data_IF_739377554603
#
_entry.id   IF_739377554603
#
_cell.length_a   1.000
_cell.length_b   1.000
_cell.length_c   1.000
_cell.angle_alpha   90.00
_cell.angle_beta   90.00
_cell.angle_gamma   90.00
#
_symmetry.space_group_name_H-M   'P 1'
#
loop_
_entity.id
_entity.type
_entity.pdbx_description
1 polymer ?
#
# COMPACT_ATOMS: atom_id res chain seq x y z
N UNK A 1 14.65 39.34 4.19
CA UNK A 1 13.73 38.01 4.34
C UNK A 1 13.85 37.03 3.54
N UNK A 2 14.76 35.99 3.74
CA UNK A 2 14.70 35.24 3.40
C UNK A 2 13.72 34.23 2.87
N UNK A 3 13.11 34.16 1.65
CA UNK A 3 11.72 33.44 0.67
C UNK A 3 11.87 32.01 1.36
N UNK A 4 13.01 31.43 1.64
CA UNK A 4 13.06 30.19 1.81
C UNK A 4 12.84 29.84 3.32
N UNK A 5 13.00 30.44 4.18
CA UNK A 5 12.92 30.67 5.43
C UNK A 5 11.42 30.56 6.00
N UNK A 6 10.93 31.56 5.11
CA UNK A 6 9.33 31.90 5.47
C UNK A 6 8.28 31.08 4.85
N UNK A 7 9.30 30.20 3.96
CA UNK A 7 8.26 28.93 3.21
C UNK A 7 8.41 27.72 4.09
N UNK A 8 10.14 27.61 4.60
CA UNK A 8 9.78 26.32 5.34
C UNK A 8 9.15 25.96 7.02
N UNK A 9 8.78 27.52 7.40
CA UNK A 9 8.02 28.13 8.58
C UNK A 9 6.57 27.75 7.83
N UNK A 10 5.92 28.19 7.26
CA UNK A 10 5.02 28.06 6.68
C UNK A 10 4.46 26.45 6.05
N UNK A 11 5.37 25.74 5.81
CA UNK A 11 4.65 24.36 5.65
C UNK A 11 4.63 23.33 7.27
N UNK A 12 5.02 24.06 8.30
CA UNK A 12 4.67 23.16 9.56
C UNK A 12 5.28 22.21 9.63
N UNK A 13 6.63 21.84 9.22
CA UNK A 13 6.82 20.65 9.14
C UNK A 13 6.99 19.96 10.94
N UNK A 14 6.71 20.63 12.08
CA UNK A 14 7.05 19.78 13.07
C UNK A 14 5.77 19.79 13.79
N UNK A 15 4.60 20.67 13.52
CA UNK A 15 3.51 20.65 13.85
C UNK A 15 3.46 21.42 15.41
N UNK A 16 3.93 23.01 15.63
CA UNK A 16 4.16 24.24 16.24
C UNK A 16 5.27 23.24 17.53
N UNK A 17 6.17 22.94 17.48
CA UNK A 17 6.58 22.36 18.64
C UNK A 17 6.99 23.53 19.85
N UNK A 18 6.73 24.60 19.87
CA UNK A 18 7.06 25.29 20.58
C UNK A 18 7.96 26.27 20.52
N UNK A 19 8.89 25.99 19.60
CA UNK A 19 10.34 26.55 19.64
C UNK A 19 10.50 27.92 18.96
N UNK A 20 11.52 28.72 19.00
CA UNK A 20 11.93 29.97 18.12
C UNK A 20 12.05 29.41 16.37
N UNK A 21 11.65 30.20 15.57
CA UNK A 21 11.86 30.24 14.19
C UNK A 21 13.15 29.92 13.54
N UNK A 22 14.11 30.07 14.23
CA UNK A 22 15.53 29.94 13.85
C UNK A 22 16.18 28.35 14.63
N UNK A 23 15.40 27.92 15.56
CA UNK A 23 15.79 26.76 15.77
C UNK A 23 15.16 25.70 15.52
N UNK A 24 13.98 25.96 14.60
CA UNK A 24 13.42 24.88 13.80
C UNK A 24 13.86 25.34 12.38
N UNK A 25 14.14 25.83 11.90
CA UNK A 25 15.12 26.12 10.85
C UNK A 25 16.89 25.50 10.62
N UNK A 26 17.37 25.77 11.81
CA UNK A 26 18.54 24.66 12.53
C UNK A 26 18.08 23.33 12.18
N UNK A 27 17.12 23.11 13.04
CA UNK A 27 16.74 21.14 13.18
C UNK A 27 15.94 20.74 11.85
N UNK A 28 15.84 21.21 10.84
CA UNK A 28 15.22 20.90 9.87
C UNK A 28 16.70 20.83 8.46
N UNK A 29 17.56 21.98 8.58
CA UNK A 29 18.99 22.12 8.02
C UNK A 29 19.39 20.05 8.90
N UNK A 30 19.69 20.09 9.76
CA UNK A 30 20.10 19.02 10.69
C UNK A 30 19.80 18.08 10.38
N UNK A 31 18.37 18.02 10.45
CA UNK A 31 17.48 16.48 9.85
C UNK A 31 17.69 16.07 8.60
N UNK A 32 17.77 17.14 7.45
CA UNK A 32 18.35 17.10 5.90
C UNK A 32 19.58 16.56 5.44
N UNK A 33 19.96 17.43 6.41
CA UNK A 33 21.90 16.64 6.22
C UNK A 33 22.45 15.20 6.67
N UNK A 34 21.34 15.12 7.82
CA UNK A 34 21.17 13.46 8.31
C UNK A 34 20.58 12.76 8.18
N UNK A 35 19.70 13.38 7.02
CA UNK A 35 18.32 11.94 7.41
C UNK A 35 18.61 10.39 6.99
N UNK A 36 20.09 9.83 6.47
CA UNK A 36 19.84 8.51 7.07
C UNK A 36 20.30 8.01 8.29
N UNK A 37 20.68 8.74 9.57
CA UNK A 37 20.63 8.40 10.58
C UNK A 37 19.51 8.26 11.48
N UNK A 38 18.35 8.72 10.64
CA UNK A 38 17.35 8.77 11.37
C UNK A 38 16.29 7.36 10.98
N UNK A 39 16.60 6.43 10.31
CA UNK A 39 16.56 5.17 9.97
C UNK A 39 17.15 4.00 11.13
N UNK A 40 15.89 3.26 11.11
CA UNK A 40 16.65 2.42 11.55
C UNK A 40 16.34 0.98 10.63
N UNK A 41 16.97 0.09 10.44
CA UNK A 41 16.79 -0.70 9.68
C UNK A 41 16.55 -2.21 10.14
N UNK A 42 14.97 -3.00 9.56
CA UNK A 42 14.57 -3.70 10.09
C UNK A 42 14.34 -5.03 9.12
N UNK A 43 15.01 -5.76 9.37
CA UNK A 43 14.79 -7.15 8.62
C UNK A 43 13.49 -7.77 8.23
N UNK A 44 12.95 -8.36 7.42
CA UNK A 44 11.44 -8.71 7.44
C UNK A 44 11.54 -10.34 6.69
N UNK A 45 11.48 -11.37 6.90
CA UNK A 45 11.15 -12.14 5.97
C UNK A 45 9.88 -12.44 5.37
N UNK A 46 10.04 -12.53 3.77
CA UNK A 46 9.32 -12.72 2.80
C UNK A 46 8.63 -13.70 3.06
N UNK A 47 7.41 -14.03 2.73
CA UNK A 47 6.34 -15.29 2.68
C UNK A 47 6.36 -15.88 1.27
N UNK A 48 7.51 -15.92 0.52
CA UNK A 48 7.99 -17.24 -0.44
C UNK A 48 9.27 -16.61 -0.15
N UNK A 49 10.42 -16.83 0.94
CA UNK A 49 11.70 -16.68 1.42
C UNK A 49 12.52 -15.37 1.05
N UNK A 50 13.68 -15.21 1.53
CA UNK A 50 14.17 -13.99 1.28
C UNK A 50 14.05 -12.87 2.25
N UNK A 51 14.52 -11.77 2.06
CA UNK A 51 14.55 -10.64 3.37
C UNK A 51 14.21 -9.23 2.74
N UNK A 52 13.60 -9.01 3.33
CA UNK A 52 13.35 -7.75 3.09
C UNK A 52 13.76 -6.32 3.61
N UNK A 53 14.49 -5.72 3.59
CA UNK A 53 15.16 -4.54 4.38
C UNK A 53 13.77 -3.42 4.70
N UNK A 54 13.29 -3.18 5.49
CA UNK A 54 12.51 -1.86 6.19
C UNK A 54 13.40 -1.08 6.68
N UNK A 55 13.16 0.45 6.03
CA UNK A 55 13.73 0.96 6.95
C UNK A 55 12.84 2.00 7.79
N UNK A 56 12.97 2.14 9.15
CA UNK A 56 11.81 2.89 9.93
C UNK A 56 12.69 3.78 10.35
N UNK A 57 11.71 5.41 9.89
CA UNK A 57 11.93 6.38 10.38
C UNK A 57 11.60 6.40 12.04
N UNK A 58 12.76 7.30 13.15
CA UNK A 58 12.54 7.61 13.95
C UNK A 58 11.36 8.46 14.33
N UNK A 59 10.70 8.94 15.67
CA UNK A 59 9.39 9.97 15.76
C UNK A 59 9.79 11.37 15.13
N UNK A 60 10.87 12.08 15.21
CA UNK A 60 11.08 13.18 15.00
C UNK A 60 11.09 13.02 12.74
N UNK A 61 11.91 12.08 12.39
CA UNK A 61 11.82 12.26 11.11
C UNK A 61 10.47 11.57 10.07
N UNK A 62 10.29 10.49 11.38
CA UNK A 62 8.66 10.54 10.62
C UNK A 62 7.34 11.33 11.18
N UNK A 63 7.31 12.72 12.04
CA UNK A 63 6.66 13.06 12.29
C UNK A 63 7.16 14.33 11.28
N UNK A 64 7.99 14.79 10.53
CA UNK A 64 8.36 15.88 9.67
C UNK A 64 7.84 15.17 8.43
N UNK A 65 7.85 13.52 7.70
CA UNK A 65 7.41 13.31 6.93
C UNK A 65 5.97 13.37 6.54
N UNK A 66 5.40 13.02 7.67
CA UNK A 66 3.67 12.66 8.02
C UNK A 66 3.17 14.17 7.25
N UNK A 67 3.84 15.32 8.13
CA UNK A 67 3.23 16.54 7.11
C UNK A 67 4.23 17.37 6.29
N UNK A 68 4.74 16.88 5.24
CA UNK A 68 5.37 17.13 4.34
C UNK A 68 4.23 15.67 3.13
N UNK A 69 3.82 14.91 3.65
CA UNK A 69 2.56 14.08 2.61
C UNK A 69 1.09 15.02 3.12
N UNK A 70 1.28 15.47 4.31
CA UNK A 70 -0.39 16.31 4.33
C UNK A 70 0.11 17.48 3.62
N UNK A 71 0.82 18.38 4.01
CA UNK A 71 0.95 19.97 3.53
C UNK A 71 1.52 20.26 2.23
N UNK A 72 1.97 19.09 1.12
CA UNK A 72 2.49 19.27 0.63
C UNK A 72 2.06 18.25 -1.10
N UNK A 73 2.54 17.29 -0.32
CA UNK A 73 2.32 15.93 -1.33
C UNK A 73 0.83 15.83 -2.19
N UNK A 74 0.27 15.52 -0.60
CA UNK A 74 -1.67 15.31 -0.71
C UNK A 74 -2.03 16.47 -1.77
N UNK A 75 -1.75 17.60 -1.85
CA UNK A 75 -1.88 18.66 -3.22
C UNK A 75 -1.84 18.01 -4.25
N UNK A 76 -1.12 17.28 -4.75
CA UNK A 76 -1.20 16.98 -6.22
C UNK A 76 -1.55 15.94 -6.63
N UNK A 77 -2.37 16.15 -7.83
CA UNK A 77 -3.16 14.69 -8.50
C UNK A 77 -2.61 13.94 -8.59
N UNK A 78 -3.19 12.46 -8.38
CA UNK A 78 -2.46 11.18 -8.69
C UNK A 78 -3.24 10.87 -10.02
N UNK A 79 -2.44 9.70 -10.60
CA UNK A 79 -3.19 9.14 -11.35
C UNK A 79 -4.73 8.63 -11.11
N UNK A 80 -5.40 8.02 -12.36
CA UNK A 80 -6.88 7.67 -12.13
C UNK A 80 -6.61 5.71 -12.08
N UNK A 81 -5.44 5.33 -12.49
CA UNK A 81 -5.02 3.87 -12.29
C UNK A 81 -4.38 3.83 -11.71
N UNK A 82 -3.77 4.54 -10.51
CA UNK A 82 -3.06 4.29 -9.25
C UNK A 82 -3.65 3.79 -8.12
N UNK A 83 -4.37 2.77 -7.34
CA UNK A 83 -5.31 2.46 -6.57
C UNK A 83 -4.51 2.23 -5.28
N UNK A 84 -3.50 1.94 -5.55
CA UNK A 84 -2.89 1.55 -4.10
C UNK A 84 -2.64 2.86 -3.77
N UNK A 85 -2.45 2.73 -2.18
CA UNK A 85 -1.88 4.21 -1.19
C UNK A 85 -2.62 5.73 -1.20
N UNK A 86 -3.96 5.51 -1.78
CA UNK A 86 -4.90 6.88 -1.75
C UNK A 86 -6.05 6.58 -1.02
N UNK A 87 -6.16 7.40 -0.37
CA UNK A 87 -7.07 7.38 0.82
C UNK A 87 -8.79 7.39 -0.07
N UNK A 88 -9.21 6.75 0.65
CA UNK A 88 -10.75 6.31 0.50
C UNK A 88 -10.64 5.42 -0.34
N UNK A 89 -9.50 4.57 -0.95
CA UNK A 89 -9.57 3.82 -2.11
C UNK A 89 -9.50 2.11 -1.60
N UNK A 90 -10.64 1.35 -0.94
CA UNK A 90 -10.62 0.12 -0.75
C UNK A 90 -9.57 -0.60 -2.07
N UNK A 91 -8.76 -1.81 -1.41
CA UNK A 91 -8.31 -3.02 -2.63
C UNK A 91 -9.03 -3.19 -3.03
N UNK A 92 -10.26 -3.49 -3.03
CA UNK A 92 -11.35 -4.11 -3.91
C UNK A 92 -11.67 -2.95 -5.30
N UNK A 93 -11.00 -1.69 -5.46
CA UNK A 93 -11.10 -1.01 -6.64
C UNK A 93 -10.02 -1.31 -7.22
N UNK A 94 -8.93 -2.11 -6.80
CA UNK A 94 -8.29 -2.18 -8.26
C UNK A 94 -7.99 -3.57 -8.39
N UNK A 95 -9.23 -4.47 -8.05
CA UNK A 95 -9.69 -5.89 -8.83
C UNK A 95 -10.82 -5.92 -9.25
N UNK A 96 -11.81 -5.27 -8.81
CA UNK A 96 -12.74 -4.97 -9.42
C UNK A 96 -12.88 -4.64 -10.87
N UNK A 97 -12.23 -3.69 -11.51
CA UNK A 97 -12.26 -3.42 -12.80
C UNK A 97 -11.69 -4.64 -13.91
N UNK A 98 -11.34 -5.63 -13.17
CA UNK A 98 -10.69 -6.96 -14.11
C UNK A 98 -11.58 -8.22 -13.44
N UNK A 99 -12.86 -8.13 -13.30
CA UNK A 99 -14.09 -8.88 -12.95
C UNK A 99 -14.28 -9.55 -14.53
N UNK A 100 -15.02 -11.10 -14.44
CA UNK A 100 -15.31 -11.19 -15.64
C UNK A 100 -14.25 -10.92 -17.31
N UNK A 101 -13.37 -10.87 -17.00
CA UNK A 101 -12.32 -10.65 -18.18
C UNK A 101 -11.43 -12.15 -18.68
N UNK A 102 -11.67 -12.27 -19.72
CA UNK A 102 -10.80 -13.30 -20.78
C UNK A 102 -9.41 -14.19 -20.68
N UNK A 103 -8.83 -13.04 -20.15
CA UNK A 103 -7.20 -13.19 -19.23
C UNK A 103 -7.09 -11.70 -18.65
N UNK A 104 -6.08 -11.96 -17.95
CA UNK A 104 -5.61 -11.22 -17.19
C UNK A 104 -3.52 -11.35 -16.72
N UNK A 105 -2.86 -10.28 -17.63
CA UNK A 105 -1.52 -9.96 -17.70
C UNK A 105 -1.52 -9.17 -16.26
N UNK A 106 -0.34 -9.76 -15.71
CA UNK A 106 0.44 -9.18 -14.25
C UNK A 106 1.67 -8.83 -14.60
N UNK A 107 2.24 -7.40 -14.28
CA UNK A 107 3.40 -7.23 -14.29
C UNK A 107 3.75 -6.53 -13.31
N UNK A 108 5.55 -6.82 -12.61
CA UNK A 108 5.46 -6.53 -11.43
C UNK A 108 7.10 -5.37 -11.58
N UNK A 109 7.17 -4.06 -10.85
CA UNK A 109 8.25 -3.53 -11.08
C UNK A 109 9.24 -4.05 -10.31
N UNK A 110 10.58 -4.06 -10.85
CA UNK A 110 11.55 -4.72 -9.86
C UNK A 110 12.24 -3.48 -9.25
N UNK A 111 12.59 -3.87 -7.85
CA UNK A 111 13.14 -2.94 -6.70
C UNK A 111 12.43 -1.61 -6.55
N UNK A 112 11.10 -1.83 -6.78
CA UNK A 112 10.35 -0.24 -7.23
C UNK A 112 10.99 0.87 -6.35
N UNK A 113 10.69 0.64 -5.09
CA UNK A 113 11.01 1.69 -4.24
C UNK A 113 12.62 2.14 -4.13
N UNK A 114 12.99 1.09 -4.00
CA UNK A 114 14.72 1.47 -4.34
C UNK A 114 15.16 1.47 -5.71
N UNK A 115 14.75 1.48 -6.76
CA UNK A 115 14.53 2.28 -8.43
C UNK A 115 14.37 3.99 -8.58
N UNK A 116 13.47 4.33 -7.41
CA UNK A 116 13.42 5.44 -7.95
C UNK A 116 14.12 6.48 -7.20
N UNK A 117 14.75 7.13 -7.88
CA UNK A 117 16.17 8.02 -7.74
C UNK A 117 15.69 9.42 -6.88
N UNK A 118 16.59 10.17 -6.19
CA UNK A 118 16.92 11.39 -5.76
C UNK A 118 16.13 12.34 -6.67
N UNK A 119 16.44 12.55 -7.84
CA UNK A 119 16.11 13.13 -8.95
C UNK A 119 14.94 13.19 -9.17
N UNK A 120 14.51 11.82 -9.48
CA UNK A 120 12.51 11.70 -9.75
C UNK A 120 11.62 12.31 -8.37
N UNK A 121 12.39 12.20 -7.61
CA UNK A 121 11.66 13.27 -5.89
C UNK A 121 11.77 14.33 -6.03
N UNK A 122 13.08 14.85 -6.45
CA UNK A 122 13.47 16.17 -6.54
C UNK A 122 12.07 16.89 -7.48
N UNK A 123 11.88 16.33 -8.64
CA UNK A 123 11.01 16.88 -10.02
C UNK A 123 9.35 16.31 -9.30
N UNK A 124 9.25 15.47 -8.62
CA UNK A 124 7.98 15.67 -8.27
C UNK A 124 7.40 17.02 -7.33
N UNK A 125 8.81 17.15 -6.08
CA UNK A 125 8.98 18.32 -5.62
C UNK A 125 8.82 19.60 -6.26
N UNK A 126 9.57 20.05 -7.68
CA UNK A 126 9.33 21.12 -8.49
C UNK A 126 8.29 21.31 -8.79
N UNK A 127 7.04 20.93 -8.73
CA UNK A 127 5.70 20.63 -8.97
C UNK A 127 5.23 22.06 -8.01
N UNK A 128 5.50 21.58 -6.76
CA UNK A 128 4.87 22.58 -5.84
C UNK A 128 5.21 23.89 -5.86
N UNK A 129 6.40 24.58 -6.85
CA UNK A 129 6.52 25.92 -7.00
C UNK A 129 7.26 26.42 -5.94
N UNK A 130 7.82 25.72 -5.03
CA UNK A 130 8.46 25.81 -4.08
C UNK A 130 9.76 26.91 -4.28
N UNK A 131 10.80 27.35 -3.10
CA UNK A 131 12.63 28.10 -3.44
C UNK A 131 13.15 26.69 -3.64
N UNK A 132 14.37 26.66 -4.32
CA UNK A 132 15.20 25.49 -4.61
C UNK A 132 15.43 24.76 -3.58
N UNK A 133 16.25 25.60 -2.66
CA UNK A 133 16.96 24.68 -1.49
C UNK A 133 15.64 24.07 -0.46
N UNK A 134 14.30 24.68 -0.58
CA UNK A 134 12.77 24.02 0.01
C UNK A 134 12.89 22.85 -0.45
N UNK A 135 13.02 22.48 -2.12
CA UNK A 135 12.65 21.22 -2.59
C UNK A 135 13.74 20.62 -2.56
N UNK A 136 15.24 20.85 -2.54
CA UNK A 136 16.12 20.27 -2.56
C UNK A 136 16.37 19.52 -0.83
N UNK A 137 15.87 20.31 0.27
CA UNK A 137 15.62 19.97 1.57
C UNK A 137 15.30 19.10 1.88
N UNK A 138 13.54 19.14 1.35
CA UNK A 138 12.71 18.23 1.34
C UNK A 138 12.78 16.60 0.58
N UNK A 139 13.44 16.97 -0.50
CA UNK A 139 14.00 15.94 -1.38
C UNK A 139 14.45 14.86 -0.24
N UNK A 140 15.92 15.50 0.40
CA UNK A 140 16.70 14.71 1.00
C UNK A 140 16.28 14.04 2.56
N UNK A 141 15.31 15.01 2.89
CA UNK A 141 14.66 14.57 3.84
C UNK A 141 13.46 13.24 3.41
N UNK A 142 13.09 13.11 2.34
CA UNK A 142 12.26 12.14 1.77
C UNK A 142 13.21 10.59 1.38
N UNK A 143 14.67 10.96 0.72
CA UNK A 143 15.03 9.69 0.54
C UNK A 143 16.33 9.01 1.30
N UNK A 144 16.80 8.05 1.51
CA UNK A 144 17.92 7.56 2.00
C UNK A 144 18.46 6.60 0.89
N UNK A 145 20.64 6.97 0.81
CA UNK A 145 21.22 6.60 -0.08
C UNK A 145 20.31 6.73 -1.68
N UNK A 146 19.86 8.22 -2.35
CA UNK A 146 19.36 8.83 -3.32
C UNK A 146 18.58 7.61 -3.79
N UNK A 147 17.47 7.09 -2.87
CA UNK A 147 16.25 5.67 -3.44
C UNK A 147 15.12 6.61 -2.50
N UNK A 148 13.79 5.90 -2.22
CA UNK A 148 13.15 6.34 -1.51
C UNK A 148 12.97 5.01 -0.61
N UNK A 149 12.88 5.33 0.70
CA UNK A 149 13.30 4.10 1.84
C UNK A 149 12.14 3.76 1.71
N UNK A 150 11.59 2.08 1.87
CA UNK A 150 10.27 1.06 2.44
C UNK A 150 10.17 1.35 4.08
N UNK A 151 9.46 2.60 4.02
CA UNK A 151 9.20 2.54 5.80
C UNK A 151 8.87 3.86 5.93
N UNK A 152 9.30 4.40 5.08
CA UNK A 152 8.93 6.55 4.97
C UNK A 152 7.61 6.46 4.94
N UNK A 153 7.08 7.72 5.65
CA UNK A 153 5.46 7.84 5.55
C UNK A 153 4.99 8.71 3.74
N UNK A 154 6.35 9.61 3.10
CA UNK A 154 6.35 9.83 2.32
C UNK A 154 6.00 9.05 0.86
N UNK A 155 6.66 8.36 1.07
CA UNK A 155 7.56 6.95 -0.05
C UNK A 155 6.57 6.65 -0.80
N UNK A 156 5.46 6.18 -0.04
CA UNK A 156 3.96 5.20 -0.88
C UNK A 156 3.32 6.52 -1.84
N UNK A 157 2.84 8.23 -1.43
CA UNK A 157 2.75 9.15 -2.39
C UNK A 157 3.27 9.35 -3.16
N UNK A 158 4.83 9.76 -2.96
CA UNK A 158 6.14 9.92 -3.96
C UNK A 158 6.10 9.25 -5.06
N UNK A 159 6.03 7.66 -4.77
CA UNK A 159 5.90 6.84 -6.11
C UNK A 159 5.09 6.72 -6.85
N UNK A 160 3.62 6.81 -6.08
CA UNK A 160 2.58 7.37 -7.14
C UNK A 160 2.75 8.76 -8.17
N UNK A 161 3.34 9.60 -7.59
CA UNK A 161 3.72 11.03 -8.45
C UNK A 161 4.68 10.73 -9.26
N UNK A 162 5.98 9.85 -9.14
CA UNK A 162 6.37 9.79 -9.79
C UNK A 162 5.80 8.83 -11.01
N UNK A 163 5.68 8.00 -10.81
CA UNK A 163 4.66 7.11 -11.65
C UNK A 163 3.34 7.79 -12.41
N UNK A 164 3.16 9.04 -12.11
CA UNK A 164 1.88 9.64 -13.01
C UNK A 164 1.52 9.65 -14.57
N UNK A 165 2.38 9.93 -14.70
CA UNK A 165 2.48 10.24 -16.59
C UNK A 165 2.95 9.13 -17.15
N UNK A 166 3.37 8.12 -16.40
CA UNK A 166 3.89 6.52 -17.13
C UNK A 166 1.96 5.97 -16.89
N UNK A 167 1.71 6.23 -15.65
CA UNK A 167 -0.02 5.62 -15.61
C UNK A 167 -1.01 6.32 -16.66
N UNK A 168 -0.61 7.31 -17.11
CA UNK A 168 -1.83 8.18 -17.65
C UNK A 168 -1.73 7.62 -19.24
N UNK A 169 -0.16 7.56 -19.63
CA UNK A 169 0.34 7.23 -21.23
C UNK A 169 -0.20 5.81 -21.52
N UNK A 170 0.24 4.72 -20.62
CA UNK A 170 -0.05 3.54 -20.43
C UNK A 170 -2.04 3.35 -20.24
N UNK A 171 -2.33 3.91 -19.33
CA UNK A 171 -3.51 4.33 -19.73
C UNK A 171 -4.67 4.38 -20.27
N UNK A 172 -4.25 5.97 -21.46
CA UNK A 172 -4.49 6.07 -22.45
C UNK A 172 -4.40 4.79 -23.70
N UNK A 173 -3.26 4.25 -23.45
CA UNK A 173 -2.84 3.46 -24.93
C UNK A 173 -3.63 2.13 -24.74
N UNK A 174 -4.35 1.89 -23.23
CA UNK A 174 -5.22 0.65 -23.25
C UNK A 174 -6.55 0.80 -23.17
N UNK A 175 -7.30 2.04 -23.25
CA UNK A 175 -8.71 2.22 -23.21
C UNK A 175 -8.43 2.15 -24.72
N UNK A 176 -7.92 3.03 -25.31
CA UNK A 176 -7.96 2.94 -26.82
C UNK A 176 -8.26 1.65 -27.34
N UNK A 177 -7.76 0.65 -26.56
CA UNK A 177 -7.66 -1.29 -27.15
C UNK A 177 -8.72 -1.85 -26.19
N UNK A 178 -9.72 -1.29 -25.90
CA UNK A 178 -10.51 -2.10 -25.18
C UNK A 178 -9.85 -2.50 -23.55
N UNK A 179 -8.31 -2.35 -23.26
CA UNK A 179 -7.72 -2.97 -22.09
C UNK A 179 -8.20 -2.36 -20.66
N UNK A 180 -8.52 -3.19 -19.75
CA UNK A 180 -8.46 -2.72 -18.39
C UNK A 180 -6.75 -2.46 -17.89
N UNK A 181 -6.42 -1.28 -17.16
CA UNK A 181 -5.44 -1.17 -16.66
C UNK A 181 -5.88 -0.54 -15.76
N UNK A 182 -4.75 -1.32 -14.31
CA UNK A 182 -4.43 -0.50 -13.08
C UNK A 182 -3.71 -1.30 -12.23
N UNK A 183 -2.75 -0.45 -11.34
CA UNK A 183 -1.60 -0.13 -10.70
C UNK A 183 -1.71 -0.07 -9.30
N UNK A 184 -1.50 -1.15 -8.29
CA UNK A 184 -1.11 -1.33 -6.91
C UNK A 184 0.24 -1.22 -6.78
N UNK A 185 0.93 -0.42 -6.10
CA UNK A 185 2.21 0.02 -6.31
C UNK A 185 2.85 -0.44 -7.30
N UNK A 186 3.79 -1.63 -7.26
CA UNK A 186 4.74 -1.96 -7.75
C UNK A 186 3.87 -3.11 -9.33
N UNK A 187 2.77 -3.47 -8.44
CA UNK A 187 2.25 -4.62 -9.29
C UNK A 187 1.57 -3.76 -10.53
N UNK A 188 1.40 -4.02 -11.63
CA UNK A 188 0.59 -3.71 -12.81
C UNK A 188 -0.35 -4.63 -13.46
N UNK A 189 -1.65 -4.13 -13.13
CA UNK A 189 -2.79 -5.40 -13.78
C UNK A 189 -3.74 -5.25 -15.21
N UNK A 190 -3.52 -5.92 -16.34
CA UNK A 190 -4.01 -5.80 -17.87
C UNK A 190 -4.78 -7.09 -17.84
N UNK A 191 -6.02 -6.50 -18.36
CA UNK A 191 -7.35 -7.81 -18.33
C UNK A 191 -8.36 -7.31 -19.50
N UNK A 192 -8.53 -7.75 -20.32
CA UNK A 192 -9.62 -7.67 -21.74
C UNK A 192 -9.09 -8.71 -22.78
N UNK A 193 -9.19 -8.40 -23.96
CA UNK A 193 -8.84 -9.65 -25.22
C UNK A 193 -7.49 -8.67 -25.84
N UNK A 194 -5.95 -9.07 -25.33
CA UNK A 194 -4.95 -8.41 -25.71
C UNK A 194 -4.08 -9.38 -26.26
N UNK A 195 -3.03 -9.32 -27.09
CA UNK A 195 -1.67 -9.52 -26.98
C UNK A 195 -0.87 -9.28 -25.81
N UNK A 196 -0.78 -10.49 -24.75
CA UNK A 196 0.12 -10.31 -23.70
C UNK A 196 1.70 -9.63 -23.63
N UNK A 197 2.32 -10.10 -25.38
CA UNK A 197 3.82 -9.72 -25.38
C UNK A 197 4.15 -8.32 -25.96
N UNK A 198 2.86 -7.30 -27.15
CA UNK A 198 2.81 -6.20 -27.11
C UNK A 198 2.37 -5.05 -26.12
N UNK A 199 1.55 -5.43 -24.92
CA UNK A 199 1.50 -4.83 -23.69
C UNK A 199 2.89 -4.88 -22.92
N UNK A 200 3.26 -5.72 -22.70
CA UNK A 200 4.56 -6.02 -21.99
C UNK A 200 5.65 -5.16 -22.57
N UNK A 201 5.67 -5.30 -24.11
CA UNK A 201 7.08 -4.46 -24.58
C UNK A 201 6.68 -3.00 -24.68
N UNK A 202 5.20 -2.19 -24.48
CA UNK A 202 4.78 -0.75 -24.37
C UNK A 202 5.25 -0.86 -22.95
N UNK A 203 4.95 -1.42 -21.70
CA UNK A 203 5.16 -1.22 -20.32
C UNK A 203 6.90 -0.91 -20.37
N UNK A 204 7.73 -2.00 -21.15
CA UNK A 204 8.83 -2.03 -21.09
C UNK A 204 9.05 -0.62 -21.68
N UNK A 205 9.04 -0.24 -22.54
CA UNK A 205 9.61 0.85 -23.25
C UNK A 205 8.82 2.13 -22.44
N UNK A 206 7.89 2.06 -21.69
CA UNK A 206 7.52 3.35 -20.99
C UNK A 206 8.13 2.96 -19.91
N UNK A 207 8.80 2.51 -18.83
CA UNK A 207 9.52 2.21 -17.82
C UNK A 207 10.73 2.45 -17.97
N UNK A 208 11.46 2.34 -19.37
CA UNK A 208 12.89 2.96 -19.24
C UNK A 208 12.92 4.04 -19.66
N UNK A 209 12.24 4.85 -20.08
CA UNK A 209 12.33 6.33 -19.58
C UNK A 209 12.38 6.56 -18.32
N UNK A 210 11.65 5.99 -17.72
CA UNK A 210 11.79 6.41 -15.95
C UNK A 210 13.44 5.75 -15.33
N UNK A 211 13.67 5.04 -16.10
CA UNK A 211 15.23 4.13 -15.48
C UNK A 211 14.68 3.02 -14.71
N UNK A 212 13.07 2.84 -14.89
CA UNK A 212 12.70 1.45 -14.19
C UNK A 212 12.69 0.82 -15.45
N UNK A 213 12.57 -0.68 -14.58
CA UNK A 213 12.58 -2.56 -15.01
C UNK A 213 11.68 -2.92 -14.48
N UNK A 214 10.96 -4.21 -15.55
CA UNK A 214 10.06 -5.22 -15.20
C UNK A 214 10.70 -6.04 -14.81
N UNK A 215 9.99 -6.64 -13.44
CA UNK A 215 10.94 -8.02 -12.92
C UNK A 215 10.54 -9.49 -13.69
N UNK A 216 11.57 -9.98 -14.29
CA UNK A 216 11.40 -10.88 -15.96
C UNK A 216 10.46 -12.18 -14.84
N UNK A 217 10.75 -12.44 -13.31
CA UNK A 217 10.37 -14.15 -13.11
C UNK A 217 8.91 -13.50 -12.50
N UNK A 218 8.49 -12.31 -12.15
CA UNK A 218 6.64 -12.38 -11.78
C UNK A 218 5.69 -11.95 -12.49
N UNK A 219 6.53 -11.66 -13.68
CA UNK A 219 4.93 -11.42 -14.92
C UNK A 219 4.32 -12.79 -15.33
N UNK A 220 3.39 -12.76 -15.21
CA UNK A 220 2.62 -13.79 -15.35
C UNK A 220 0.96 -13.58 -15.96
N UNK A 221 0.92 -14.92 -16.83
CA UNK A 221 -0.60 -14.54 -17.68
C UNK A 221 -1.40 -15.47 -17.30
N UNK A 222 -3.33 -14.98 -17.32
CA UNK A 222 -3.89 -16.28 -16.56
C UNK A 222 -5.17 -15.83 -17.52
N UNK A 223 -5.27 -16.88 -17.88
CA UNK A 223 -6.45 -16.83 -18.67
C UNK A 223 -8.08 -17.66 -17.64
N UNK A 224 -9.32 -17.32 -17.93
CA UNK A 224 -10.47 -16.97 -17.71
C UNK A 224 -10.62 -18.78 -16.93
N UNK A 225 -10.35 -19.98 -17.87
CA UNK A 225 -10.54 -21.20 -17.39
C UNK A 225 -9.64 -21.58 -15.96
N UNK A 226 -8.89 -20.60 -15.41
CA UNK A 226 -8.07 -20.69 -14.44
C UNK A 226 -8.72 -19.86 -13.25
N UNK A 227 -7.98 -19.72 -12.11
CA UNK A 227 -8.50 -18.94 -11.29
C UNK A 227 -7.82 -17.37 -11.42
N UNK A 228 -8.59 -16.61 -11.26
CA UNK A 228 -7.76 -15.39 -11.79
C UNK A 228 -7.81 -14.72 -10.47
N UNK A 229 -6.64 -14.21 -9.64
CA UNK A 229 -6.86 -13.17 -9.22
C UNK A 229 -5.73 -12.17 -9.23
N UNK A 230 -6.44 -10.96 -8.47
CA UNK A 230 -5.84 -9.53 -8.38
C UNK A 230 -5.66 -8.81 -7.23
N UNK A 231 -4.01 -8.79 -6.81
CA UNK A 231 -3.33 -8.36 -5.43
C UNK A 231 -5.04 -9.76 -4.33
N UNK A 232 -4.65 -10.73 -4.45
CA UNK A 232 -5.02 -11.50 -3.37
C UNK A 232 -6.75 -11.69 -3.27
N UNK A 233 -7.34 -11.15 -4.14
CA UNK A 233 -8.98 -11.25 -4.34
C UNK A 233 -8.93 -11.89 -5.94
N UNK A 234 -9.88 -12.94 -5.43
CA UNK A 234 -10.52 -13.68 -6.99
C UNK A 234 -11.58 -12.99 -7.56
N UNK A 235 -11.56 -12.43 -9.35
CA UNK A 235 -11.79 -11.79 -9.58
C UNK A 235 -12.77 -12.93 -11.04
N UNK A 236 -13.06 -13.42 -11.14
CA UNK A 236 -13.49 -14.63 -12.41
C UNK A 236 -14.82 -14.45 -12.64
N UNK A 237 -15.88 -13.92 -11.69
CA UNK A 237 -17.13 -13.16 -11.86
C UNK A 237 -17.39 -12.30 -10.99
N UNK A 238 -17.05 -12.11 -9.53
CA UNK A 238 -17.15 -10.62 -8.79
C UNK A 238 -15.77 -11.20 -8.13
N UNK A 239 -15.83 -10.23 -7.34
CA UNK A 239 -14.49 -10.04 -6.37
C UNK A 239 -14.94 -10.80 -5.35
N UNK A 240 -13.85 -11.80 -4.65
CA UNK A 240 -14.27 -12.87 -3.77
C UNK A 240 -13.08 -13.57 -3.28
N UNK A 241 -13.00 -13.76 -1.37
CA UNK A 241 -11.92 -14.32 -1.60
C UNK A 241 -12.10 -15.64 -2.23
N UNK A 242 -10.84 -16.22 -2.01
CA UNK A 242 -10.68 -17.76 -2.13
C UNK A 242 -11.43 -19.12 -1.81
N UNK A 243 -11.61 -19.59 -2.15
CA UNK A 243 -13.22 -20.73 -1.38
C UNK A 243 -12.24 -21.51 -0.33
N UNK A 244 -11.04 -21.24 -0.01
CA UNK A 244 -10.12 -22.16 0.92
C UNK A 244 -10.49 -21.73 1.97
N UNK A 245 -10.06 -20.17 1.68
CA UNK A 245 -10.43 -19.03 3.06
C UNK A 245 -11.24 -18.95 3.43
N UNK A 246 -12.76 -18.87 2.56
CA UNK A 246 -14.10 -18.60 3.06
C UNK A 246 -14.45 -19.59 3.96
N UNK A 247 -14.00 -21.00 2.96
CA UNK A 247 -14.30 -22.30 3.77
C UNK A 247 -13.84 -22.35 5.61
N UNK A 248 -12.73 -21.88 5.33
CA UNK A 248 -11.51 -21.73 7.12
C UNK A 248 -12.74 -20.79 7.90
N UNK A 249 -12.73 -19.59 7.09
CA UNK A 249 -13.66 -18.89 8.36
C UNK A 249 -14.72 -19.20 8.79
N UNK A 250 -15.45 -20.07 7.61
CA UNK A 250 -16.78 -20.29 7.98
C UNK A 250 -17.12 -21.39 9.00
N UNK A 251 -15.99 -22.05 9.30
CA UNK A 251 -15.87 -23.34 9.89
C UNK A 251 -15.26 -22.29 11.94
N UNK A 252 -14.47 -21.74 11.62
CA UNK A 252 -14.19 -20.91 12.22
C UNK A 252 -14.84 -20.50 13.74
N UNK A 253 -15.94 -19.84 13.07
CA UNK A 253 -17.18 -19.17 13.27
C UNK A 253 -18.18 -20.21 13.78
N UNK A 254 -18.26 -21.49 13.02
CA UNK A 254 -19.52 -22.58 13.31
C UNK A 254 -18.83 -23.52 14.71
N UNK A 255 -17.54 -23.48 14.89
CA UNK A 255 -16.57 -23.99 16.21
C UNK A 255 -17.16 -23.54 17.08
N UNK A 256 -16.64 -22.06 17.01
CA UNK A 256 -17.35 -20.97 18.11
C UNK A 256 -18.44 -20.66 18.63
N UNK A 257 -19.63 -21.14 18.06
CA UNK A 257 -20.90 -21.46 18.01
C UNK A 257 -21.29 -22.23 18.50
N UNK A 258 -20.50 -23.62 18.31
CA UNK A 258 -21.21 -24.71 18.24
C UNK A 258 -19.75 -25.55 20.05
N UNK A 259 -19.14 -24.76 20.53
CA UNK A 259 -18.28 -25.49 21.38
C UNK A 259 -18.27 -24.46 22.11
N UNK A 260 -18.18 -23.10 22.13
CA UNK A 260 -17.34 -21.91 22.75
C UNK A 260 -16.07 -21.80 22.43
N UNK A 261 -15.77 -20.18 22.24
CA UNK A 261 -14.48 -19.74 22.11
C UNK A 261 -13.10 -20.04 22.88
N UNK A 262 -13.53 -20.80 24.37
CA UNK A 262 -12.45 -21.11 24.74
C UNK A 262 -12.05 -22.62 24.54
N UNK A 263 -12.95 -23.23 24.31
CA UNK A 263 -12.85 -24.38 24.06
C UNK A 263 -11.97 -25.37 22.56
N UNK A 264 -12.81 -24.13 21.70
CA UNK A 264 -12.00 -23.90 20.15
C UNK A 264 -10.52 -23.60 20.20
N UNK A 265 -10.24 -22.58 20.82
CA UNK A 265 -8.62 -22.12 21.53
C UNK A 265 -8.08 -23.03 22.03
N UNK A 266 -8.70 -23.94 23.17
CA UNK A 266 -7.59 -24.74 24.04
C UNK A 266 -7.49 -26.29 22.62
N UNK A 267 -8.26 -26.34 22.34
CA UNK A 267 -8.39 -27.39 20.79
C UNK A 267 -7.26 -27.17 20.03
N UNK A 268 -6.90 -25.75 19.32
CA UNK A 268 -5.79 -25.29 18.49
C UNK A 268 -4.46 -25.13 19.21
N UNK A 269 -4.34 -25.05 20.50
CA UNK A 269 -2.98 -25.26 21.21
C UNK A 269 -2.74 -22.80 21.73
N UNK A 270 -4.04 -22.44 21.39
CA UNK A 270 -3.64 -21.27 20.91
C UNK A 270 -4.30 -20.44 22.44
N UNK A 271 -4.55 -21.50 23.26
CA UNK A 271 -4.79 -20.82 24.82
C UNK A 271 -3.92 -20.96 25.64
N UNK A 272 -3.36 -19.77 26.14
CA UNK A 272 -2.44 -19.84 27.55
C UNK A 272 -3.51 -19.90 28.61
N UNK A 273 -3.11 -20.92 29.31
CA UNK A 273 -4.21 -21.77 30.53
C UNK A 273 -3.84 -20.74 31.42
N UNK A 274 -2.25 -20.10 31.39
CA UNK A 274 -2.02 -19.34 32.75
C UNK A 274 -1.89 -18.07 32.92
N UNK A 275 -2.88 -17.79 31.90
CA UNK A 275 -3.43 -15.72 31.50
C UNK A 275 -4.40 -16.09 31.83
N UNK A 276 -5.47 -14.67 31.40
CA UNK A 276 -6.70 -14.03 31.66
C UNK A 276 -7.56 -14.67 30.57
N UNK A 277 -8.23 -16.19 30.08
CA UNK A 277 -8.68 -16.77 28.98
C UNK A 277 -9.94 -15.80 28.39
N UNK A 278 -10.73 -15.09 29.36
CA UNK A 278 -11.60 -14.09 28.70
C UNK A 278 -11.18 -12.84 27.95
N UNK A 279 -9.95 -12.16 28.18
CA UNK A 279 -9.19 -11.21 27.68
C UNK A 279 -8.12 -12.29 25.91
N UNK A 280 -8.73 -13.72 26.63
CA UNK A 280 -7.71 -14.09 25.03
C UNK A 280 -9.06 -14.28 23.73
N UNK A 281 -9.99 -15.16 24.62
CA UNK A 281 -10.89 -15.46 23.62
C UNK A 281 -11.92 -14.12 23.18
N UNK A 282 -11.90 -12.68 23.90
CA UNK A 282 -12.32 -11.53 23.56
C UNK A 282 -11.07 -11.03 22.23
N UNK A 283 -9.80 -11.66 22.55
CA UNK A 283 -9.16 -10.62 21.71
C UNK A 283 -8.75 -11.67 20.24
N UNK A 284 -9.37 -13.19 20.22
CA UNK A 284 -9.49 -14.04 19.41
C UNK A 284 -10.88 -13.38 18.62
N UNK A 285 -11.88 -13.09 19.40
CA UNK A 285 -12.84 -12.83 18.28
C UNK A 285 -12.99 -11.51 17.65
N UNK A 286 -12.09 -10.27 18.52
CA UNK A 286 -11.92 -9.16 17.67
C UNK A 286 -11.01 -9.34 16.16
N UNK A 287 -10.25 -10.73 16.37
CA UNK A 287 -9.08 -11.06 15.51
C UNK A 287 -9.76 -11.43 14.04
N UNK A 288 -11.10 -12.86 14.38
CA UNK A 288 -11.85 -13.09 13.88
C UNK A 288 -12.88 -12.23 12.98
N UNK A 289 -13.61 -11.53 13.84
CA UNK A 289 -14.41 -10.29 13.23
C UNK A 289 -13.81 -9.34 12.46
N UNK A 290 -12.43 -9.14 12.29
CA UNK A 290 -11.65 -7.92 11.46
C UNK A 290 -11.47 -9.18 10.20
N UNK A 291 -11.22 -10.52 10.03
CA UNK A 291 -10.85 -10.89 8.99
C UNK A 291 -12.79 -11.28 8.04
N UNK A 292 -13.51 -11.27 9.18
CA UNK A 292 -15.23 -11.25 8.56
C UNK A 292 -15.43 -10.02 7.79
N UNK A 293 -14.72 -9.03 8.77
CA UNK A 293 -15.13 -7.67 7.86
C UNK A 293 -14.22 -7.16 6.69
N UNK A 294 -13.07 -7.47 6.51
CA UNK A 294 -12.62 -7.20 5.39
C UNK A 294 -13.09 -8.13 4.61
N UNK A 295 -13.22 -9.62 4.47
CA UNK A 295 -13.94 -10.23 3.39
C UNK A 295 -15.08 -9.09 3.03
N UNK A 296 -16.58 -8.81 4.15
CA UNK A 296 -17.43 -8.37 3.59
C UNK A 296 -16.84 -6.42 2.85
N UNK A 297 -15.79 -6.09 3.03
CA UNK A 297 -15.34 -4.99 2.27
C UNK A 297 -14.73 -5.15 0.90
N UNK A 298 -14.61 -6.58 0.99
CA UNK A 298 -14.83 -7.22 -0.88
C UNK A 298 -15.79 -7.56 -1.57
N UNK A 299 -16.78 -7.95 -0.60
CA UNK A 299 -18.28 -8.54 -1.32
C UNK A 299 -18.96 -8.08 -0.03
N UNK A 300 -19.53 -7.41 0.17
CA UNK A 300 -20.64 -6.16 0.88
C UNK A 300 -21.70 -7.43 1.02
N UNK A 301 -22.37 -7.93 0.19
CA UNK A 301 -23.15 -9.02 -0.46
C UNK A 301 -23.59 -10.15 0.06
N UNK A 302 -22.30 -10.85 0.44
CA UNK A 302 -22.31 -12.14 1.20
C UNK A 302 -23.32 -12.48 2.34
N UNK A 303 -24.69 -12.47 2.19
CA UNK A 303 -25.43 -13.05 2.82
C UNK A 303 -24.45 -14.22 4.55
N UNK A 304 -23.95 -14.84 4.13
CA UNK A 304 -23.29 -16.09 5.18
C UNK A 304 -22.34 -15.39 6.11
N UNK A 305 -21.54 -14.31 5.13
CA UNK A 305 -20.73 -13.72 6.26
C UNK A 305 -21.44 -12.64 6.97
N UNK A 306 -21.98 -12.04 6.37
CA UNK A 306 -23.09 -10.73 7.20
C UNK A 306 -23.52 -11.72 8.46
N UNK A 307 -24.05 -12.46 8.37
CA UNK A 307 -24.74 -13.83 10.19
C UNK A 307 -23.75 -14.04 10.60
N UNK A 308 -22.65 -13.98 9.99
CA UNK A 308 -21.41 -14.65 10.94
C UNK A 308 -20.65 -13.50 11.78
N UNK A 309 -21.03 -12.12 10.83
CA UNK A 309 -20.54 -11.17 11.70
C UNK A 309 -21.20 -10.82 13.18
N UNK A 310 -22.78 -10.94 12.37
CA UNK A 310 -23.68 -10.68 13.77
C UNK A 310 -23.36 -11.65 15.10
N UNK A 311 -23.14 -13.09 14.38
CA UNK A 311 -23.12 -14.21 15.36
C UNK A 311 -21.25 -14.03 16.29
N UNK A 312 -20.52 -12.83 15.67
CA UNK A 312 -19.64 -13.16 16.26
C UNK A 312 -19.86 -11.64 17.45
N UNK A 313 -20.55 -10.72 16.70
CA UNK A 313 -20.85 -9.68 17.39
C UNK A 313 -21.25 -10.10 18.62
N UNK A 314 -22.57 -11.14 18.96
CA UNK A 314 -23.61 -11.57 20.37
C UNK A 314 -22.65 -12.61 20.90
N UNK A 315 -21.22 -12.85 20.25
CA UNK A 315 -20.56 -13.86 21.29
C UNK A 315 -19.56 -12.36 22.02
N UNK A 316 -19.15 -11.57 21.18
CA UNK A 316 -18.18 -10.11 22.17
C UNK A 316 -19.36 -9.81 22.79
N UNK A 317 -20.80 -10.05 23.30
CA UNK A 317 -21.63 -9.11 24.01
C UNK A 317 -22.03 -10.15 25.25
N UNK A 318 -21.91 -11.55 24.87
CA UNK A 318 -22.17 -12.50 26.08
C UNK A 318 -21.11 -12.83 26.82
N UNK A 319 -20.08 -11.48 27.13
CA UNK A 319 -18.69 -12.04 27.53
C UNK A 319 -18.35 -10.43 28.23
#
# INVERSE_FOLDING_TARGET
>A
MDATRTTLLALDLFGSPGWSADKEIQRLHALSNHAGRHYRRIILSKRHGGQRLVLAPDYLLKTVQRNILKNVLSQFPLSPFATAYRPGCPIVSNAQPHCQQPQILKLDIENFFDSISWLQVWRVFRQAQLPRNVVTMLTWICCYNDALPQGAPTSPAISNLVMRRFDERIGEWCQARGITYTRYCDDMTFSGHFNARQVKNKVCGLLAELGLSLNKRKGCLIAACKRQQVTGIVVNHKPQLAREARRALRQEVHLCQKYGVISHLSHRGELDPSGDLHAQATAYLYALQGRINWLLQINPEDEAFQQARESVKRMLVAW
#
